data_IF_665507912726
#
_entry.id   IF_665507912726
#
_cell.length_a   1.000
_cell.length_b   1.000
_cell.length_c   1.000
_cell.angle_alpha   90.00
_cell.angle_beta   90.00
_cell.angle_gamma   90.00
#
_symmetry.space_group_name_H-M   'P 1'
#
loop_
_entity.id
_entity.type
_entity.pdbx_description
1 polymer ?
#
# COMPACT_ATOMS: atom_id res chain seq x y z
N UNK A 1 3.61 5.68 7.84
CA UNK A 1 3.25 6.84 7.74
C UNK A 1 4.22 8.52 8.61
N UNK A 2 4.77 9.29 7.75
CA UNK A 2 5.30 10.02 8.21
C UNK A 2 4.67 11.77 8.76
N UNK A 3 5.20 12.72 8.93
CA UNK A 3 4.14 14.01 9.25
C UNK A 3 2.86 13.97 8.02
N UNK A 4 1.92 14.17 8.86
CA UNK A 4 0.34 14.59 8.19
C UNK A 4 0.47 16.14 7.66
N UNK A 5 0.04 16.40 6.62
CA UNK A 5 0.18 17.91 5.60
C UNK A 5 0.96 18.56 6.09
N UNK A 6 0.27 18.96 7.34
CA UNK A 6 0.49 20.40 8.26
C UNK A 6 1.71 20.80 8.08
N UNK A 7 2.09 21.57 7.68
CA UNK A 7 3.54 22.20 7.44
C UNK A 7 4.68 22.08 6.37
N UNK A 8 4.27 20.60 5.72
CA UNK A 8 4.57 20.05 4.43
C UNK A 8 4.36 21.03 3.39
N UNK A 9 5.64 21.26 2.24
CA UNK A 9 5.88 22.14 1.14
C UNK A 9 4.19 21.81 -0.09
N UNK A 10 3.77 23.09 -0.68
CA UNK A 10 2.63 22.88 -1.38
C UNK A 10 2.35 21.81 -2.38
N UNK A 11 3.75 21.01 -3.03
CA UNK A 11 4.04 19.91 -3.76
C UNK A 11 4.13 18.75 -3.09
N UNK A 12 4.24 18.71 -1.67
CA UNK A 12 4.28 16.96 -0.99
C UNK A 12 2.99 16.62 -0.58
N UNK A 13 2.31 16.24 -1.80
CA UNK A 13 0.84 15.38 -1.99
C UNK A 13 1.11 14.37 -2.68
N UNK A 14 0.05 13.47 -2.47
CA UNK A 14 0.39 11.89 -2.68
C UNK A 14 -1.29 11.30 -3.19
N UNK A 15 -1.99 11.29 -4.39
CA UNK A 15 -0.85 11.17 -5.06
C UNK A 15 -0.93 12.81 -5.83
N UNK A 16 0.55 13.56 -6.42
CA UNK A 16 0.84 14.79 -6.75
C UNK A 16 1.00 14.67 -8.67
N UNK A 17 1.43 16.32 -8.91
CA UNK A 17 2.33 16.22 -10.37
C UNK A 17 3.24 15.65 -10.16
N UNK A 18 4.24 15.62 -9.41
CA UNK A 18 5.59 15.31 -9.32
C UNK A 18 5.46 13.19 -9.22
N UNK A 19 5.92 12.70 -10.17
CA UNK A 19 5.63 11.16 -10.46
C UNK A 19 6.64 10.52 -10.07
N UNK A 20 7.65 11.01 -9.48
CA UNK A 20 8.59 10.14 -8.73
C UNK A 20 8.03 10.26 -7.11
N UNK A 21 7.48 11.11 -6.64
CA UNK A 21 7.04 11.19 -5.45
C UNK A 21 6.16 10.51 -5.35
N UNK A 22 5.20 10.22 -6.86
CA UNK A 22 4.31 9.17 -6.48
C UNK A 22 4.71 7.77 -6.32
N UNK A 23 6.34 7.57 -7.27
CA UNK A 23 6.65 5.97 -7.04
C UNK A 23 7.02 5.58 -6.04
N UNK A 24 7.70 6.80 -5.68
CA UNK A 24 8.03 6.51 -4.11
C UNK A 24 7.35 6.20 -3.00
N UNK A 25 6.35 6.85 -2.74
CA UNK A 25 5.28 6.74 -2.09
C UNK A 25 4.11 5.32 -2.08
N UNK A 26 4.15 5.04 -3.13
CA UNK A 26 3.14 3.63 -3.74
C UNK A 26 4.51 2.68 -3.32
N UNK A 27 5.62 2.92 -3.58
CA UNK A 27 6.51 1.88 -2.85
C UNK A 27 7.10 1.69 -1.27
N UNK A 28 6.64 3.03 -0.88
CA UNK A 28 6.61 3.16 0.34
C UNK A 28 4.88 2.73 1.36
N UNK A 29 4.29 2.57 0.71
CA UNK A 29 3.06 2.34 1.11
C UNK A 29 3.11 0.73 0.79
N UNK A 30 4.00 0.17 -0.14
CA UNK A 30 3.68 -1.63 -0.01
C UNK A 30 5.07 -2.21 0.70
N UNK A 31 5.88 -1.37 1.12
CA UNK A 31 7.01 -1.87 2.07
C UNK A 31 5.92 -1.55 3.33
N UNK A 32 5.22 -0.92 3.73
CA UNK A 32 4.71 -0.49 5.14
C UNK A 32 3.93 -2.08 5.35
N UNK A 33 2.77 -2.26 4.31
CA UNK A 33 1.73 -3.35 4.07
C UNK A 33 2.60 -4.34 3.87
N UNK A 34 3.44 -5.08 3.57
CA UNK A 34 4.32 -6.24 3.60
C UNK A 34 4.92 -6.39 5.18
N UNK A 35 5.70 -5.34 5.98
CA UNK A 35 6.17 -5.41 6.65
C UNK A 35 5.77 -5.62 7.93
N UNK A 36 4.27 -4.95 7.68
CA UNK A 36 2.96 -5.70 8.98
C UNK A 36 2.55 -6.86 8.71
N UNK A 37 2.70 -7.73 6.94
CA UNK A 37 2.38 -8.99 7.13
C UNK A 37 3.30 -9.50 7.94
N UNK A 38 4.80 -9.93 7.51
CA UNK A 38 5.73 -10.10 8.15
C UNK A 38 5.68 -9.79 9.85
N UNK A 39 5.14 -8.36 10.26
CA UNK A 39 5.35 -8.70 11.92
C UNK A 39 3.84 -9.99 12.30
N UNK A 40 2.96 -9.38 11.67
CA UNK A 40 1.92 -10.70 12.33
C UNK A 40 2.24 -12.18 12.45
N UNK A 41 2.77 -12.45 11.45
CA UNK A 41 3.69 -13.92 10.71
C UNK A 41 4.32 -14.62 12.25
N UNK A 42 5.15 -13.21 12.43
CA UNK A 42 6.36 -13.36 13.32
C UNK A 42 5.55 -13.62 14.57
N UNK A 43 4.20 -13.03 14.95
CA UNK A 43 3.55 -13.19 16.27
C UNK A 43 2.87 -14.02 16.32
N UNK A 44 2.52 -14.42 14.90
CA UNK A 44 1.58 -15.94 15.04
C UNK A 44 1.81 -16.38 13.99
N UNK A 45 2.91 -17.28 14.21
CA UNK A 45 3.39 -18.51 12.64
C UNK A 45 1.94 -19.10 12.59
N UNK A 46 1.82 -19.31 11.02
CA UNK A 46 0.57 -19.89 10.61
C UNK A 46 -0.71 -19.06 10.34
N UNK A 47 -0.78 -17.79 10.94
CA UNK A 47 -1.93 -16.64 10.81
C UNK A 47 -2.49 -16.55 9.12
N UNK A 48 -3.83 -16.83 9.17
CA UNK A 48 -4.01 -16.76 8.02
C UNK A 48 -3.87 -14.71 7.56
N UNK A 49 -3.59 -14.60 6.67
CA UNK A 49 -3.70 -12.78 6.67
C UNK A 49 -4.06 -12.69 4.83
N UNK A 50 -4.82 -12.10 5.32
CA UNK A 50 -5.57 -11.47 4.05
C UNK A 50 -5.57 -9.94 3.74
N UNK A 51 -5.54 -9.42 2.36
CA UNK A 51 -5.30 -7.52 1.92
C UNK A 51 -6.39 -7.52 1.47
N UNK A 52 -6.90 -6.52 2.14
CA UNK A 52 -8.56 -5.68 1.26
C UNK A 52 -7.61 -4.56 0.92
N UNK A 53 -8.01 -3.54 -0.17
CA UNK A 53 -8.23 -2.09 -0.24
C UNK A 53 -9.25 -1.59 -1.24
N UNK A 54 -8.86 -0.17 -1.10
CA UNK A 54 -10.55 0.53 -1.26
C UNK A 54 -9.32 1.63 -1.94
N UNK A 55 -9.96 1.86 -3.41
CA UNK A 55 -9.13 3.03 -4.44
C UNK A 55 -8.07 2.97 -4.85
N UNK A 56 -7.08 4.16 -4.54
CA UNK A 56 -5.65 3.77 -3.97
C UNK A 56 -5.27 2.67 -3.87
N UNK A 57 -5.30 2.57 -2.81
CA UNK A 57 -5.73 1.37 -1.55
C UNK A 57 -6.24 0.07 -1.92
N UNK A 58 -6.74 0.19 -3.57
CA UNK A 58 -6.98 -1.14 -4.32
C UNK A 58 -5.67 -1.62 -5.00
N UNK A 59 -5.15 -0.67 -5.56
CA UNK A 59 -3.44 -0.61 -6.38
C UNK A 59 -3.03 -1.12 -5.12
N UNK A 60 -2.89 -0.74 -4.22
CA UNK A 60 -1.49 -1.22 -3.35
C UNK A 60 -1.99 -2.39 -2.75
N UNK A 61 -2.87 -2.90 -2.45
CA UNK A 61 -3.17 -4.26 -2.21
C UNK A 61 -3.13 -5.06 -3.56
N UNK A 62 -3.26 -4.89 -4.29
CA UNK A 62 -2.99 -5.50 -5.62
C UNK A 62 -1.58 -5.72 -6.01
N UNK A 63 -0.56 -4.31 -6.07
CA UNK A 63 0.82 -4.70 -6.08
C UNK A 63 1.28 -5.77 -5.36
N UNK A 64 1.19 -5.27 -3.75
CA UNK A 64 0.92 -6.40 -2.41
C UNK A 64 1.34 -8.05 -3.07
N UNK A 65 -0.28 -8.15 -3.58
CA UNK A 65 -0.73 -9.69 -3.62
C UNK A 65 0.48 -10.17 -5.01
N UNK A 66 0.57 -9.19 -5.77
CA UNK A 66 1.97 -9.69 -6.90
C UNK A 66 3.57 -10.21 -6.25
N UNK A 67 3.48 -9.74 -4.61
CA UNK A 67 4.26 -9.91 -4.00
C UNK A 67 4.52 -10.33 -2.90
N UNK A 68 3.14 -11.31 -2.30
CA UNK A 68 2.76 -11.92 -0.89
C UNK A 68 2.43 -13.48 -1.28
N UNK A 69 3.22 -14.42 -1.33
CA UNK A 69 2.47 -15.92 -1.93
C UNK A 69 2.08 -16.43 -1.24
N UNK A 70 1.76 -15.77 0.28
CA UNK A 70 0.93 -16.41 1.33
C UNK A 70 0.17 -15.87 2.05
N UNK A 71 -0.28 -15.06 0.94
CA UNK A 71 -1.72 -14.32 1.26
C UNK A 71 -2.93 -15.39 1.18
N UNK A 72 -3.73 -15.27 1.83
CA UNK A 72 -5.20 -16.27 2.17
C UNK A 72 -6.17 -15.76 0.81
N UNK A 73 -5.93 -14.30 0.81
CA UNK A 73 -6.81 -13.21 0.33
C UNK A 73 -6.74 -12.25 -0.45
N UNK A 74 -6.94 -11.97 -1.06
CA UNK A 74 -6.37 -10.33 -1.81
C UNK A 74 -8.10 -9.92 -2.08
N UNK A 75 -8.51 -8.53 -1.70
CA UNK A 75 -9.66 -8.06 -2.39
C UNK A 75 -9.55 -7.03 -2.63
N UNK A 76 -9.65 -6.48 -3.72
CA UNK A 76 -9.59 -4.81 -4.86
C UNK A 76 -10.96 -4.31 -4.97
N UNK A 77 -10.84 -3.32 -4.30
CA UNK A 77 -12.11 -2.76 -3.82
C UNK A 77 -12.11 -1.48 -4.69
N UNK A 78 -12.75 -1.81 -5.90
CA UNK A 78 -12.64 -0.61 -6.68
C UNK A 78 -11.49 0.11 -7.31
N UNK A 79 -10.42 -0.63 -7.48
CA UNK A 79 -8.99 -0.40 -7.93
C UNK A 79 -8.79 0.83 -8.81
N UNK A 80 -7.75 1.98 -8.42
CA UNK A 80 -7.17 2.79 -9.30
C UNK A 80 -6.40 1.81 -10.43
N UNK A 81 -7.12 1.67 -11.38
CA UNK A 81 -6.11 0.89 -12.72
C UNK A 81 -5.85 1.64 -13.32
N UNK A 82 -6.27 3.19 -13.68
CA UNK A 82 -5.92 4.42 -14.70
C UNK A 82 -6.02 5.94 -14.09
N UNK A 83 -5.27 6.40 -14.07
CA UNK A 83 -5.24 7.80 -13.61
C UNK A 83 -4.75 9.05 -14.70
N UNK A 84 -5.41 8.71 -15.79
CA UNK A 84 -5.49 9.74 -16.89
C UNK A 84 -6.71 10.47 -16.81
#
# INVERSE_FOLDING_TARGET
>A
HGPRSKGLPKGAVFPGENVLDDVHATAQAVWDVRSLIDWIRRQQPGAAVGVYGLSLGGYVAALVASLEDELTCAVLGVPVADLV
#
